data_IF_002101341633
#
_entry.id   IF_002101341633
#
_cell.length_a   1.000
_cell.length_b   1.000
_cell.length_c   1.000
_cell.angle_alpha   90.00
_cell.angle_beta   90.00
_cell.angle_gamma   90.00
#
_symmetry.space_group_name_H-M   'P 1'
#
loop_
_entity.id
_entity.type
_entity.pdbx_description
1 polymer ?
#
# COMPACT_ATOMS: atom_id res chain seq x y z
N UNK A 1 -8.13 40.84 -4.87
CA UNK A 1 -7.33 40.91 -5.78
C UNK A 1 -7.94 40.52 -7.33
N UNK A 2 -8.15 40.89 -8.60
CA UNK A 2 -8.07 40.36 -9.41
C UNK A 2 -7.00 40.68 -10.45
N UNK A 3 -6.75 39.81 -11.51
CA UNK A 3 -5.42 39.47 -12.40
C UNK A 3 -5.97 39.69 -13.63
N UNK A 4 -5.68 40.78 -14.63
CA UNK A 4 -6.56 41.31 -15.96
C UNK A 4 -4.70 41.12 -16.94
N UNK A 5 -4.87 39.80 -17.60
CA UNK A 5 -4.21 39.45 -18.42
C UNK A 5 -4.26 39.96 -19.97
N UNK A 6 -3.88 41.09 -20.32
CA UNK A 6 -3.49 41.79 -21.56
C UNK A 6 -4.86 41.96 -22.49
N UNK A 7 -4.86 43.07 -23.12
CA UNK A 7 -5.27 44.31 -23.74
C UNK A 7 -6.53 43.35 -25.16
N UNK A 8 -7.74 44.04 -24.33
CA UNK A 8 -9.23 43.71 -24.83
C UNK A 8 -10.54 43.89 -24.44
N UNK A 9 -11.06 44.89 -25.53
CA UNK A 9 -12.48 45.74 -24.84
C UNK A 9 -12.99 45.34 -23.55
N UNK A 10 -13.34 43.86 -23.24
CA UNK A 10 -13.29 43.19 -22.52
C UNK A 10 -12.27 41.65 -22.03
N UNK A 11 -11.36 41.85 -22.07
CA UNK A 11 -10.50 40.84 -21.44
C UNK A 11 -10.40 40.09 -20.17
N UNK A 12 -9.83 38.73 -20.44
CA UNK A 12 -10.20 37.44 -19.68
C UNK A 12 -9.98 37.91 -18.18
N UNK A 13 -11.09 37.88 -17.51
CA UNK A 13 -11.04 38.67 -16.16
C UNK A 13 -10.78 37.47 -14.98
N UNK A 14 -10.23 37.36 -13.83
CA UNK A 14 -9.94 36.30 -13.53
C UNK A 14 -9.47 36.97 -11.92
N UNK A 15 -10.35 36.30 -10.91
CA UNK A 15 -9.68 36.81 -9.96
C UNK A 15 -11.29 36.86 -8.99
N UNK A 16 -10.62 37.74 -7.70
CA UNK A 16 -12.15 38.61 -6.72
C UNK A 16 -12.18 39.39 -6.70
N UNK A 17 -13.74 40.03 -7.58
CA UNK A 17 -14.69 41.14 -7.50
C UNK A 17 -15.89 41.20 -6.24
N UNK A 18 -15.55 42.02 -5.58
CA UNK A 18 -16.34 42.14 -4.00
C UNK A 18 -16.80 40.75 -3.66
N UNK A 19 -17.87 40.40 -4.08
CA UNK A 19 -18.74 39.19 -3.58
C UNK A 19 -18.67 37.51 -4.75
N UNK A 20 -18.24 38.12 -5.74
CA UNK A 20 -17.67 37.52 -7.14
C UNK A 20 -16.43 36.88 -7.45
N UNK A 21 -16.17 35.73 -7.55
CA UNK A 21 -15.03 34.92 -8.07
C UNK A 21 -15.21 34.62 -9.46
N UNK A 22 -14.27 35.38 -10.06
CA UNK A 22 -14.43 34.56 -11.39
C UNK A 22 -12.95 33.87 -12.10
N UNK A 23 -13.51 32.60 -12.31
CA UNK A 23 -12.69 31.50 -12.32
C UNK A 23 -12.73 30.92 -13.74
N UNK A 24 -11.81 30.27 -14.64
CA UNK A 24 -11.71 29.53 -15.89
C UNK A 24 -12.26 27.78 -15.49
N UNK A 25 -13.28 27.49 -16.29
CA UNK A 25 -13.71 25.88 -15.68
C UNK A 25 -13.87 25.31 -17.27
N UNK A 26 -13.04 24.07 -17.41
CA UNK A 26 -13.38 23.98 -18.58
C UNK A 26 -13.18 24.76 -19.82
N UNK A 27 -12.87 25.76 -19.72
CA UNK A 27 -12.48 26.46 -20.88
C UNK A 27 -13.74 27.76 -20.94
N UNK A 28 -14.81 27.49 -19.87
CA UNK A 28 -16.04 28.40 -19.91
C UNK A 28 -15.44 29.43 -18.85
N UNK A 29 -15.74 30.71 -18.45
CA UNK A 29 -15.73 31.87 -17.58
C UNK A 29 -16.73 31.23 -16.96
N UNK A 30 -16.65 31.04 -15.41
CA UNK A 30 -17.72 31.47 -14.60
C UNK A 30 -17.62 31.90 -13.46
N UNK A 31 -18.51 33.03 -13.05
CA UNK A 31 -18.67 33.39 -11.58
C UNK A 31 -19.64 32.62 -10.89
N UNK A 32 -18.70 32.59 -9.78
CA UNK A 32 -19.17 32.19 -8.64
C UNK A 32 -19.26 33.36 -6.88
N UNK A 33 -20.15 33.10 -6.75
CA UNK A 33 -20.24 33.29 -5.02
C UNK A 33 -19.28 33.20 -4.25
N UNK A 34 -18.61 34.69 -3.61
CA UNK A 34 -17.67 34.32 -2.33
C UNK A 34 -18.21 33.79 -1.48
N UNK A 35 -17.35 32.77 -1.26
CA UNK A 35 -17.81 31.55 -0.13
C UNK A 35 -17.93 32.22 1.16
N UNK A 36 -19.28 32.33 2.15
CA UNK A 36 -19.68 32.63 3.35
C UNK A 36 -18.53 32.29 4.56
N UNK A 37 -18.09 32.88 5.04
CA UNK A 37 -17.64 32.42 6.63
C UNK A 37 -18.55 30.93 7.03
N UNK A 38 -17.65 29.73 6.74
CA UNK A 38 -17.85 29.17 7.19
C UNK A 38 -17.48 28.64 8.71
N UNK A 39 -18.92 28.43 9.64
CA UNK A 39 -18.49 28.04 11.14
C UNK A 39 -17.77 26.75 10.97
N UNK A 40 -16.82 26.38 11.26
CA UNK A 40 -16.48 25.39 11.53
C UNK A 40 -17.15 24.09 12.58
N UNK A 41 -18.44 23.89 12.51
CA UNK A 41 -18.83 22.88 13.80
C UNK A 41 -18.01 21.79 13.91
N UNK A 42 -17.73 21.20 14.90
CA UNK A 42 -16.80 20.24 15.49
C UNK A 42 -17.58 18.99 15.28
N UNK A 43 -17.85 19.07 14.11
CA UNK A 43 -18.34 17.78 13.46
C UNK A 43 -17.30 16.38 14.46
N UNK A 44 -17.75 15.21 14.59
CA UNK A 44 -16.58 14.19 15.16
C UNK A 44 -16.98 13.23 14.17
N UNK A 45 -17.51 12.99 13.64
CA UNK A 45 -17.28 12.15 11.87
C UNK A 45 -16.16 12.39 10.88
N UNK A 46 -15.85 14.21 10.80
CA UNK A 46 -14.69 14.38 10.27
C UNK A 46 -13.38 14.15 10.77
N UNK A 47 -13.33 14.13 11.74
CA UNK A 47 -12.29 13.47 12.44
C UNK A 47 -11.37 12.23 12.78
N UNK A 48 -12.96 11.37 12.69
CA UNK A 48 -12.65 9.93 12.46
C UNK A 48 -12.24 9.33 11.18
N UNK A 49 -12.84 10.06 10.23
CA UNK A 49 -12.50 9.61 8.64
C UNK A 49 -10.92 10.23 8.40
N UNK A 50 -10.46 11.35 9.18
CA UNK A 50 -9.21 11.61 9.30
C UNK A 50 -8.12 11.11 10.01
N UNK A 51 -8.48 10.28 10.89
CA UNK A 51 -7.86 9.48 11.41
C UNK A 51 -7.35 8.05 11.27
N UNK A 52 -8.81 7.65 10.48
CA UNK A 52 -8.43 6.00 9.82
C UNK A 52 -7.91 6.49 8.90
N UNK A 53 -8.39 7.58 7.59
CA UNK A 53 -7.21 7.67 6.51
C UNK A 53 -5.72 7.70 7.16
N UNK A 54 -5.10 8.74 8.26
CA UNK A 54 -3.98 8.97 8.04
C UNK A 54 -3.35 7.29 8.67
N UNK A 55 -3.96 6.62 9.16
CA UNK A 55 -3.20 5.37 9.85
C UNK A 55 -2.94 4.61 8.64
N UNK A 56 -4.32 4.19 7.78
CA UNK A 56 -3.96 3.40 6.67
C UNK A 56 -3.30 3.90 5.35
N UNK A 57 -2.59 5.52 5.53
CA UNK A 57 -2.04 5.92 4.26
C UNK A 57 -1.06 5.81 4.99
N UNK A 58 -0.21 5.96 6.28
CA UNK A 58 0.75 5.89 6.54
C UNK A 58 1.82 4.74 6.54
N UNK A 59 0.65 3.31 6.77
CA UNK A 59 0.94 1.91 6.76
C UNK A 59 1.05 1.37 5.40
N UNK A 60 0.46 2.11 4.20
CA UNK A 60 0.62 1.38 3.03
C UNK A 60 1.50 2.59 2.37
N UNK A 61 2.01 3.37 2.97
CA UNK A 61 2.73 4.38 2.19
C UNK A 61 4.56 3.41 2.15
N UNK A 62 5.15 2.56 2.74
CA UNK A 62 6.06 2.02 2.37
C UNK A 62 5.99 1.20 0.98
N UNK A 63 4.98 0.46 0.94
CA UNK A 63 4.24 -0.79 0.12
C UNK A 63 4.07 0.07 -1.56
N UNK A 64 3.72 0.98 -1.45
CA UNK A 64 4.00 2.17 -2.96
C UNK A 64 4.44 1.55 -4.33
N UNK A 65 5.45 0.72 -4.01
CA UNK A 65 5.73 -0.07 -5.40
C UNK A 65 5.43 -0.79 -5.69
N UNK A 66 5.02 -2.28 -4.45
CA UNK A 66 4.53 -2.94 -4.89
C UNK A 66 3.17 -2.97 -5.29
N UNK A 67 2.44 -1.62 -4.50
CA UNK A 67 0.68 -1.39 -4.66
C UNK A 67 0.64 -1.23 -6.20
N UNK A 68 1.57 -0.14 -6.61
CA UNK A 68 1.46 0.10 -8.07
C UNK A 68 1.78 -1.00 -9.27
N UNK A 69 2.45 -2.20 -8.51
CA UNK A 69 2.75 -3.57 -9.63
C UNK A 69 0.94 -3.85 -9.23
N UNK A 70 0.69 -4.31 -7.87
CA UNK A 70 -0.70 -5.05 -7.35
C UNK A 70 -2.18 -4.64 -8.13
N UNK A 71 -2.08 -3.22 -8.17
CA UNK A 71 -3.25 -2.69 -9.03
C UNK A 71 -2.66 -2.26 -10.36
N UNK A 72 -2.90 -2.69 -11.08
CA UNK A 72 -2.92 -2.71 -12.74
C UNK A 72 -3.52 -1.57 -12.89
N UNK A 73 -3.12 -0.59 -14.12
CA UNK A 73 -3.73 0.57 -14.87
C UNK A 73 -5.34 0.71 -15.55
N UNK A 74 -6.11 -0.61 -14.80
CA UNK A 74 -7.12 -0.42 -15.58
C UNK A 74 -8.14 0.45 -15.01
N UNK A 75 -7.90 0.94 -14.13
CA UNK A 75 -8.90 2.37 -14.12
C UNK A 75 -8.36 3.50 -14.93
N UNK A 76 -9.04 4.21 -15.88
CA UNK A 76 -8.31 5.47 -16.64
C UNK A 76 -8.92 6.93 -15.27
N UNK A 77 -8.88 6.47 -14.44
CA UNK A 77 -9.20 7.55 -13.25
C UNK A 77 -8.83 7.56 -12.08
N UNK A 78 -7.82 6.45 -11.52
CA UNK A 78 -7.58 6.24 -10.31
C UNK A 78 -6.04 5.34 -10.02
N UNK A 79 -4.93 6.18 -9.58
CA UNK A 79 -3.55 5.76 -9.39
C UNK A 79 -3.72 5.33 -8.29
N UNK A 80 -3.20 3.44 -8.25
CA UNK A 80 -3.22 2.23 -7.61
C UNK A 80 -3.33 2.13 -6.00
N UNK A 81 -2.42 2.91 -6.01
CA UNK A 81 -2.25 3.78 -4.54
C UNK A 81 -3.90 3.95 -3.65
N UNK A 82 -4.35 4.96 -4.50
CA UNK A 82 -6.00 5.18 -3.67
C UNK A 82 -6.90 4.14 -3.49
N UNK A 83 -6.82 3.49 -5.11
CA UNK A 83 -7.77 2.30 -4.83
C UNK A 83 -7.23 1.45 -3.46
N UNK A 84 -6.06 0.71 -3.34
CA UNK A 84 -5.57 0.42 -2.23
C UNK A 84 -6.20 0.94 -0.87
N UNK A 85 -5.72 1.87 -0.98
CA UNK A 85 -6.16 3.03 0.54
C UNK A 85 -7.63 2.96 0.87
N UNK A 86 -8.41 2.95 -0.45
CA UNK A 86 -9.87 2.90 -0.32
C UNK A 86 -10.58 1.26 0.18
N UNK A 87 -10.07 0.32 -0.28
CA UNK A 87 -10.00 -0.86 -0.18
C UNK A 87 -9.53 -1.19 1.49
N UNK A 88 -8.49 -1.01 2.08
CA UNK A 88 -7.99 -0.89 2.76
C UNK A 88 -8.83 -0.06 4.29
N UNK A 89 -8.88 0.82 4.08
CA UNK A 89 -9.97 1.73 4.73
C UNK A 89 -11.16 1.29 5.37
N UNK A 90 -11.88 0.32 4.28
CA UNK A 90 -13.32 -0.37 4.57
C UNK A 90 -13.01 -1.62 5.00
N UNK A 91 -11.91 -2.48 4.64
CA UNK A 91 -11.74 -4.15 5.25
C UNK A 91 -10.40 -4.24 6.68
N UNK A 92 -9.54 -3.40 6.44
CA UNK A 92 -8.61 -3.84 7.58
C UNK A 92 -8.33 -3.07 8.24
N UNK A 93 -9.52 -1.61 8.82
CA UNK A 93 -8.96 -1.34 9.61
C UNK A 93 -10.08 -1.48 10.78
N UNK A 94 -9.38 -1.71 12.00
CA UNK A 94 -10.24 -2.30 13.15
C UNK A 94 -10.05 -1.38 14.59
N UNK A 95 -11.47 -1.28 15.37
CA UNK A 95 -11.30 -0.76 16.54
C UNK A 95 -12.48 0.15 16.36
N UNK A 96 -12.42 1.03 17.56
CA UNK A 96 -13.64 1.91 17.85
C UNK A 96 -12.61 2.88 18.16
N UNK A 97 -13.13 4.60 17.03
CA UNK A 97 -12.80 6.15 17.69
C UNK A 97 -12.72 6.23 19.07
N UNK A 98 -11.25 6.77 19.90
CA UNK A 98 -10.11 7.13 18.80
C UNK A 98 -9.17 5.54 18.41
N UNK A 99 -9.06 4.92 18.93
CA UNK A 99 -8.03 3.93 19.09
C UNK A 99 -8.83 2.91 17.86
N UNK A 100 -7.91 3.58 16.73
CA UNK A 100 -7.83 2.45 15.26
C UNK A 100 -6.40 1.41 14.95
N UNK A 101 -7.08 0.36 14.27
CA UNK A 101 -5.42 -0.51 14.65
C UNK A 101 -6.12 -1.18 13.05
N UNK A 102 -4.66 -1.80 12.45
CA UNK A 102 -4.80 -2.47 11.15
C UNK A 102 -4.76 -3.37 11.67
N UNK A 103 -5.78 -4.27 10.50
CA UNK A 103 -6.43 -5.92 11.01
C UNK A 103 -5.24 -6.34 9.61
N UNK A 104 -4.15 -6.90 10.10
CA UNK A 104 -3.16 -7.32 8.88
C UNK A 104 -3.16 -8.32 7.99
N UNK A 105 -4.30 -9.29 8.78
CA UNK A 105 -4.84 -10.18 7.72
C UNK A 105 -5.80 -10.08 6.87
N UNK A 106 -6.21 -8.88 6.81
CA UNK A 106 -7.11 -8.36 6.02
C UNK A 106 -6.70 -6.95 4.75
N UNK A 107 -5.36 -6.62 5.09
CA UNK A 107 -4.59 -5.75 4.61
C UNK A 107 -4.62 -6.48 3.20
N UNK A 108 -4.41 -5.66 1.91
CA UNK A 108 -4.64 -6.11 0.55
C UNK A 108 -3.60 -5.20 0.02
N UNK A 109 -2.63 -5.49 -1.21
CA UNK A 109 -1.45 -4.74 -1.45
C UNK A 109 -1.90 -4.90 -3.24
N UNK A 110 -2.63 -5.92 -3.70
CA UNK A 110 -2.43 -6.52 -5.19
C UNK A 110 -3.86 -7.03 -4.91
N UNK A 111 -5.00 -6.61 -6.13
CA UNK A 111 -6.23 -7.47 -6.55
C UNK A 111 -6.18 -7.53 -8.06
N UNK A 112 -6.43 -8.52 -8.14
CA UNK A 112 -6.56 -8.90 -10.01
C UNK A 112 -7.05 -10.76 -9.84
N UNK A 113 -6.78 -11.07 -11.37
CA UNK A 113 -7.84 -12.25 -11.95
C UNK A 113 -6.53 -13.03 -11.96
N UNK A 114 -5.33 -13.26 -11.41
CA UNK A 114 -4.59 -14.78 -10.89
C UNK A 114 -4.55 -15.13 -9.91
N UNK A 115 -4.43 -16.81 -9.94
CA UNK A 115 -4.69 -17.42 -8.82
C UNK A 115 -3.71 -16.84 -7.21
N UNK A 116 -4.22 -16.67 -6.62
CA UNK A 116 -3.70 -16.38 -5.01
C UNK A 116 -2.70 -17.39 -4.65
N UNK A 117 -1.18 -17.22 -3.85
CA UNK A 117 -0.70 -18.38 -3.58
C UNK A 117 -1.40 -19.16 -2.73
N UNK A 118 -1.25 -20.54 -2.49
CA UNK A 118 -2.06 -21.48 -1.95
C UNK A 118 -0.90 -22.56 -0.85
N UNK A 119 -1.38 -22.91 -0.24
CA UNK A 119 -0.99 -23.38 1.41
C UNK A 119 0.53 -22.02 1.93
N UNK A 120 0.13 -21.00 1.38
CA UNK A 120 1.58 -20.16 1.33
C UNK A 120 1.94 -20.00 3.06
N UNK A 121 3.25 -20.84 3.54
CA UNK A 121 4.11 -20.36 4.99
C UNK A 121 4.93 -19.54 5.01
N UNK A 122 5.53 -18.72 5.66
CA UNK A 122 7.06 -18.38 6.28
C UNK A 122 6.93 -19.21 7.45
N UNK A 123 8.61 -19.31 7.47
CA UNK A 123 9.31 -19.98 7.91
C UNK A 123 11.06 -19.24 8.34
N UNK A 124 11.33 -18.52 9.81
CA UNK A 124 12.18 -18.20 10.14
C UNK A 124 13.14 -19.91 9.94
N UNK A 125 14.82 -19.01 9.20
CA UNK A 125 15.67 -20.19 9.38
C UNK A 125 16.80 -19.53 10.22
N UNK A 126 17.32 -20.34 11.04
CA UNK A 126 18.52 -19.38 11.65
C UNK A 126 17.84 -18.42 12.53
N UNK A 127 19.26 -17.31 12.49
CA UNK A 127 18.53 -16.02 13.08
C UNK A 127 18.19 -14.81 12.33
N UNK A 128 18.50 -14.90 10.78
CA UNK A 128 18.23 -13.96 9.80
C UNK A 128 17.67 -14.12 8.66
N UNK A 129 17.08 -15.36 8.51
CA UNK A 129 16.96 -16.06 7.16
C UNK A 129 15.47 -16.43 7.00
N UNK A 130 14.75 -15.99 6.26
CA UNK A 130 13.43 -16.30 6.00
C UNK A 130 13.32 -17.21 4.38
N UNK A 131 12.51 -18.19 4.93
CA UNK A 131 11.93 -18.80 3.75
C UNK A 131 10.33 -19.21 3.82
N UNK A 132 10.03 -19.14 2.65
CA UNK A 132 8.52 -18.38 2.32
C UNK A 132 7.97 -20.08 1.05
N UNK A 133 7.64 -20.74 1.55
CA UNK A 133 7.07 -21.45 0.78
C UNK A 133 6.10 -21.33 0.02
N UNK A 134 5.27 -21.99 -1.35
CA UNK A 134 3.77 -22.24 -1.58
C UNK A 134 3.38 -23.52 -2.13
N UNK A 135 2.26 -23.88 -2.31
CA UNK A 135 2.06 -24.24 -3.18
C UNK A 135 1.51 -24.19 -4.55
N UNK A 136 1.56 -24.67 -5.97
CA UNK A 136 0.48 -24.70 -6.98
C UNK A 136 -0.46 -25.93 -7.39
N UNK A 137 -1.90 -25.53 -7.12
CA UNK A 137 -2.46 -26.64 -7.40
C UNK A 137 -2.70 -27.29 -8.52
N UNK A 138 -2.82 -28.46 -8.58
CA UNK A 138 -2.66 -29.50 -9.80
C UNK A 138 -3.54 -29.13 -11.07
N UNK A 139 -4.59 -28.36 -10.34
CA UNK A 139 -5.55 -27.89 -11.65
C UNK A 139 -5.05 -26.29 -12.51
N UNK A 140 -4.18 -25.84 -11.72
CA UNK A 140 -3.80 -24.77 -12.02
C UNK A 140 -3.09 -25.42 -13.38
N UNK A 141 -2.79 -24.53 -14.45
CA UNK A 141 -2.34 -25.04 -15.90
C UNK A 141 -0.77 -24.12 -15.83
N UNK A 142 0.15 -24.70 -14.86
CA UNK A 142 1.58 -24.84 -14.36
C UNK A 142 2.70 -24.07 -15.23
N UNK A 143 2.28 -24.63 -16.71
CA UNK A 143 2.98 -24.28 -17.96
C UNK A 143 2.98 -22.64 -18.24
N UNK A 144 1.76 -22.12 -18.01
CA UNK A 144 1.77 -20.77 -18.14
C UNK A 144 1.84 -19.84 -17.25
N UNK A 145 1.25 -20.41 -15.96
CA UNK A 145 0.72 -19.56 -14.60
C UNK A 145 2.57 -19.63 -14.24
N UNK A 146 3.33 -20.59 -14.35
CA UNK A 146 4.29 -20.48 -13.28
C UNK A 146 5.45 -19.50 -13.81
N UNK A 147 5.55 -18.80 -15.08
CA UNK A 147 6.37 -17.97 -14.89
C UNK A 147 6.27 -17.21 -14.39
N UNK A 148 5.20 -16.97 -13.52
CA UNK A 148 4.94 -15.35 -12.90
C UNK A 148 6.07 -14.98 -11.95
N UNK A 149 6.23 -13.82 -11.04
CA UNK A 149 6.99 -12.98 -10.57
C UNK A 149 6.32 -13.45 -9.46
N UNK A 150 7.29 -13.74 -8.56
CA UNK A 150 6.86 -14.12 -7.07
C UNK A 150 6.94 -12.31 -6.02
N UNK A 151 6.10 -12.01 -5.35
CA UNK A 151 6.28 -10.80 -4.84
C UNK A 151 5.95 -11.11 -2.88
N UNK A 152 7.28 -11.26 -2.42
CA UNK A 152 7.38 -11.00 -1.00
C UNK A 152 7.42 -9.96 0.01
N UNK A 153 6.52 -9.44 0.89
CA UNK A 153 6.54 -8.59 1.57
C UNK A 153 6.62 -8.75 2.86
N UNK A 154 7.16 -7.73 3.87
CA UNK A 154 7.26 -8.00 4.92
C UNK A 154 7.29 -6.79 5.87
N UNK A 155 6.96 -6.65 7.07
CA UNK A 155 6.60 -4.67 7.74
C UNK A 155 6.93 -5.27 8.74
N UNK A 156 7.64 -4.86 9.28
CA UNK A 156 7.62 -4.33 10.72
C UNK A 156 6.55 -3.51 11.93
N UNK A 157 6.14 -4.00 12.64
CA UNK A 157 5.09 -3.72 13.41
C UNK A 157 5.80 -2.14 14.19
N UNK A 158 6.78 -2.50 14.44
CA UNK A 158 7.78 -1.37 15.85
C UNK A 158 8.02 -0.45 14.89
N UNK A 159 8.59 -0.68 13.92
CA UNK A 159 9.34 0.52 13.10
C UNK A 159 8.51 1.24 12.20
N UNK A 160 7.12 0.12 11.98
CA UNK A 160 5.98 0.85 10.93
C UNK A 160 6.57 0.91 9.20
N UNK A 161 7.25 0.04 9.07
CA UNK A 161 8.32 0.49 7.70
C UNK A 161 8.89 -1.56 6.83
N UNK A 162 8.37 -1.20 5.98
CA UNK A 162 8.44 -2.73 4.83
C UNK A 162 10.42 -2.94 5.09
N UNK A 163 10.79 -4.10 5.30
CA UNK A 163 11.99 -4.90 5.63
C UNK A 163 12.15 -5.35 4.24
N UNK A 164 13.80 -4.71 3.72
CA UNK A 164 14.33 -4.97 2.26
C UNK A 164 14.87 -6.03 2.22
N UNK A 165 14.74 -7.12 1.78
CA UNK A 165 14.50 -8.48 1.50
C UNK A 165 15.55 -8.62 0.12
N UNK A 166 16.16 -7.51 -0.46
CA UNK A 166 16.95 -7.72 -1.51
C UNK A 166 16.09 -7.36 -3.28
N UNK A 167 16.81 -7.39 -3.73
CA UNK A 167 16.20 -7.59 -5.37
C UNK A 167 16.40 -8.87 -5.48
N UNK A 168 15.68 -9.80 -5.30
CA UNK A 168 15.76 -11.62 -5.52
C UNK A 168 14.48 -11.73 -6.70
N UNK A 169 14.73 -11.80 -8.17
CA UNK A 169 13.51 -12.33 -8.70
C UNK A 169 13.32 -13.90 -8.95
N UNK A 170 11.88 -14.39 -8.22
CA UNK A 170 11.63 -15.72 -8.22
C UNK A 170 10.51 -15.98 -8.59
N UNK A 171 10.25 -17.03 -9.42
CA UNK A 171 9.16 -17.54 -10.26
C UNK A 171 7.97 -18.09 -9.54
N UNK A 172 6.80 -18.00 -9.88
CA UNK A 172 5.65 -19.19 -9.24
C UNK A 172 6.13 -20.29 -9.13
N UNK A 173 6.84 -20.68 -10.29
CA UNK A 173 7.97 -22.57 -10.36
C UNK A 173 8.75 -22.97 -9.51
N UNK A 174 9.19 -22.19 -8.53
CA UNK A 174 10.39 -22.48 -7.66
C UNK A 174 9.79 -22.86 -6.55
N UNK A 175 8.35 -22.45 -6.17
CA UNK A 175 7.78 -22.93 -4.95
C UNK A 175 8.42 -22.04 -3.47
N UNK A 176 9.30 -22.14 -3.99
CA UNK A 176 10.38 -21.27 -2.26
C UNK A 176 10.64 -19.82 -2.56
N UNK A 177 10.85 -18.85 -1.73
CA UNK A 177 11.70 -18.09 -1.69
C UNK A 177 12.45 -17.91 -0.53
N UNK A 178 13.74 -17.94 -0.57
CA UNK A 178 14.52 -17.12 0.46
C UNK A 178 15.15 -15.93 0.68
N UNK A 179 15.47 -15.48 1.49
CA UNK A 179 15.90 -13.86 1.90
C UNK A 179 16.47 -13.83 3.23
N UNK A 180 17.81 -13.45 3.15
CA UNK A 180 18.52 -12.45 4.52
C UNK A 180 17.60 -11.13 4.49
N UNK A 181 17.60 -10.75 5.75
CA UNK A 181 17.47 -9.56 6.60
C UNK A 181 18.54 -8.86 6.75
N UNK A 182 18.09 -7.41 7.25
CA UNK A 182 19.75 -6.88 7.72
C UNK A 182 19.23 -7.29 9.97
N UNK A 183 20.29 -7.40 9.99
CA UNK A 183 20.22 -8.06 11.94
C UNK A 183 19.43 -6.47 12.73
N UNK A 184 19.50 -5.42 12.18
CA UNK A 184 18.66 -4.49 12.43
C UNK A 184 17.17 -4.97 13.13
N UNK A 185 16.20 -5.97 12.38
CA UNK A 185 14.91 -6.68 12.70
C UNK A 185 15.24 -7.34 14.10
N UNK A 186 16.33 -7.75 15.18
CA UNK A 186 16.05 -8.21 16.25
C UNK A 186 15.36 -7.95 16.96
N UNK A 187 14.17 -8.96 17.59
CA UNK A 187 13.19 -8.70 18.99
C UNK A 187 12.04 -7.87 18.23
N UNK A 188 11.69 -7.78 16.83
CA UNK A 188 10.62 -7.81 16.40
C UNK A 188 9.99 -8.60 15.67
N UNK A 189 8.47 -8.45 15.43
CA UNK A 189 7.50 -9.20 15.06
C UNK A 189 7.64 -8.54 13.32
N UNK A 190 7.70 -9.19 12.47
CA UNK A 190 7.28 -9.62 11.13
C UNK A 190 6.18 -9.13 10.64
N UNK A 191 5.32 -8.89 9.92
CA UNK A 191 4.28 -9.39 8.71
C UNK A 191 4.72 -9.85 7.86
N UNK A 192 3.92 -10.66 6.90
CA UNK A 192 4.30 -11.16 6.03
C UNK A 192 3.33 -11.49 5.28
N UNK A 193 3.14 -11.02 3.91
CA UNK A 193 2.37 -11.73 2.27
C UNK A 193 3.11 -11.96 1.43
N UNK A 194 2.79 -12.47 0.67
CA UNK A 194 2.77 -12.85 -0.72
C UNK A 194 1.74 -12.38 -2.06
N UNK A 195 2.17 -12.19 -3.33
CA UNK A 195 1.72 -12.07 -4.39
C UNK A 195 2.21 -12.52 -5.61
N UNK A 196 1.66 -12.86 -6.82
CA UNK A 196 2.00 -12.58 -8.18
C UNK A 196 1.44 -11.65 -8.58
N UNK A 197 2.17 -11.82 -10.04
CA UNK A 197 2.66 -10.85 -10.99
C UNK A 197 3.44 -11.23 -12.12
N UNK A 198 2.12 -11.57 -13.30
CA UNK A 198 2.67 -11.95 -14.61
C UNK A 198 3.61 -11.83 -15.49
N UNK A 199 4.72 -12.40 -16.11
CA UNK A 199 5.51 -11.57 -16.55
C UNK A 199 5.73 -10.38 -17.45
N UNK A 200 4.82 -10.04 -18.46
CA UNK A 200 4.49 -8.43 -18.76
C UNK A 200 3.27 -7.75 -18.04
N UNK A 201 3.76 -7.94 -16.92
CA UNK A 201 2.84 -7.22 -15.72
C UNK A 201 1.23 -6.71 -15.61
N UNK A 202 0.59 -7.54 -17.40
CA UNK A 202 -0.78 -7.01 -17.18
C UNK A 202 -2.02 -8.15 -16.50
N UNK A 203 -1.09 -8.70 -15.45
CA UNK A 203 -2.37 -9.97 -14.19
C UNK A 203 -1.58 -9.98 -13.16
N UNK A 204 -2.27 -9.77 -12.20
CA UNK A 204 -1.74 -10.00 -10.78
C UNK A 204 -2.51 -10.72 -10.07
N UNK A 205 -2.49 -11.42 -9.10
CA UNK A 205 -3.22 -12.00 -8.10
C UNK A 205 -3.33 -11.48 -6.76
N UNK A 206 -4.32 -11.70 -5.80
CA UNK A 206 -4.89 -10.81 -4.90
C UNK A 206 -3.75 -11.04 -3.92
N UNK A 207 -3.75 -10.26 -3.15
CA UNK A 207 -2.80 -10.46 -2.15
C UNK A 207 -2.69 -11.37 -0.94
N UNK A 208 -2.36 -12.47 0.07
CA UNK A 208 -2.53 -13.17 0.84
C UNK A 208 -1.40 -12.98 1.91
N UNK A 209 -1.73 -13.07 3.41
CA UNK A 209 -1.37 -13.07 4.61
C UNK A 209 -0.80 -14.36 4.75
N UNK A 210 0.51 -14.51 5.13
CA UNK A 210 0.96 -16.13 5.14
C UNK A 210 1.62 -16.27 6.30
N UNK A 211 1.40 -15.04 7.55
CA UNK A 211 1.73 -15.33 8.66
C UNK A 211 2.53 -14.26 9.23
N UNK A 212 2.96 -14.46 10.48
CA UNK A 212 3.70 -13.49 11.27
C UNK A 212 4.85 -13.94 11.77
N UNK A 213 6.03 -13.86 11.75
CA UNK A 213 7.37 -14.04 12.48
C UNK A 213 8.42 -13.33 13.71
N UNK A 214 8.44 -14.38 14.51
CA UNK A 214 9.22 -13.32 16.13
C UNK A 214 10.79 -13.54 15.73
N UNK A 215 11.70 -12.43 15.68
CA UNK A 215 12.90 -12.93 15.64
C UNK A 215 13.65 -12.70 16.67
N UNK A 216 14.33 -13.60 16.61
CA UNK A 216 14.54 -14.04 18.54
C UNK A 216 15.64 -12.47 18.67
N UNK A 217 16.47 -12.51 19.49
CA UNK A 217 16.85 -11.43 20.13
C UNK A 217 18.34 -11.88 19.79
N UNK A 218 19.64 -10.42 19.61
CA UNK A 218 20.81 -11.02 19.67
C UNK A 218 20.98 -11.80 20.96
N UNK A 219 21.24 -12.97 21.12
CA UNK A 219 22.37 -13.15 21.96
C UNK A 219 23.59 -13.14 21.50
N UNK A 220 23.87 -12.13 22.96
CA UNK A 220 25.40 -11.54 22.91
C UNK A 220 26.25 -13.26 23.77
N UNK A 221 27.10 -13.46 22.79
CA UNK A 221 27.78 -14.62 23.17
C UNK A 221 28.85 -13.59 23.78
N UNK A 222 28.82 -13.24 24.97
CA UNK A 222 29.95 -13.07 25.98
C UNK A 222 31.21 -14.17 25.80
N UNK A 223 31.73 -14.05 25.17
CA UNK A 223 33.64 -14.45 24.66
C UNK A 223 34.26 -14.70 26.14
N UNK A 224 33.89 -15.55 26.73
CA UNK A 224 34.34 -15.80 27.85
C UNK A 224 35.75 -16.40 27.40
N UNK A 225 36.76 -15.08 27.03
CA UNK A 225 38.10 -15.82 27.52
C UNK A 225 39.00 -16.27 28.86
N UNK A 226 39.02 -17.18 28.44
CA UNK A 226 40.20 -17.97 29.36
C UNK A 226 41.07 -18.59 28.34
#
# INVERSE_FOLDING_TARGET
MAIITKKGPAGAMSGQIGGVVVTRWRGTDVGKSTPGKRRKKKDRQPLEQNLRLKLVTKFLSPFKQHIKIGFDKKTSKNPGFQTAVEYNLKHAVAGVYPDFEIDYRKAVFSQGALDMAWAAKIVLRGDHEILVTWEVPETSKIKVTGNDGCHVMLYSNKRHGLVDLGKLYVTRKDLQFSSVFSMNYYGETLQAWIFFSSPDNGAVSNTRYIGSIEIPEKEQVHAESQ
#
